data_IF_765801539691
#
_entry.id   IF_765801539691
#
_cell.length_a   1.000
_cell.length_b   1.000
_cell.length_c   1.000
_cell.angle_alpha   90.00
_cell.angle_beta   90.00
_cell.angle_gamma   90.00
#
_symmetry.space_group_name_H-M   'P 1'
#
loop_
_entity.id
_entity.type
_entity.pdbx_description
1 polymer ?
#
# COMPACT_ATOMS: atom_id res chain seq x y z
N UNK A 1 7.23 35.90 5.30
CA UNK A 1 7.63 35.08 6.01
C UNK A 1 6.80 34.09 6.16
N UNK A 2 6.21 33.84 5.54
CA UNK A 2 4.75 32.45 6.05
C UNK A 2 5.23 31.45 6.40
N UNK A 3 4.95 30.96 7.69
CA UNK A 3 5.33 29.91 8.33
C UNK A 3 4.24 28.72 7.21
N UNK A 4 5.12 27.66 6.54
CA UNK A 4 4.49 26.39 6.03
C UNK A 4 3.99 25.94 6.92
N UNK A 5 2.66 25.27 7.00
CA UNK A 5 2.15 24.40 7.74
C UNK A 5 1.94 23.39 6.69
N UNK A 6 3.02 22.15 6.81
CA UNK A 6 3.36 21.24 6.05
C UNK A 6 1.66 20.46 6.48
N UNK A 7 1.47 20.02 5.82
CA UNK A 7 -0.23 19.05 5.78
C UNK A 7 0.43 17.73 6.49
N UNK A 8 0.24 17.40 7.53
CA UNK A 8 0.61 16.68 8.43
C UNK A 8 -0.95 16.00 8.15
N UNK A 9 -0.33 14.50 7.87
CA UNK A 9 -1.19 13.54 7.60
C UNK A 9 -1.77 13.05 8.82
N UNK A 10 -3.31 13.10 9.06
CA UNK A 10 -4.28 12.30 10.26
C UNK A 10 -3.82 10.75 10.11
N UNK A 11 -3.74 9.98 11.45
CA UNK A 11 -3.82 8.79 10.83
C UNK A 11 -5.17 8.40 11.23
N UNK A 12 -5.48 7.32 9.78
CA UNK A 12 -7.13 6.81 9.41
C UNK A 12 -6.94 5.26 9.70
N UNK A 13 -5.96 5.06 9.88
CA UNK A 13 -6.10 3.19 10.65
C UNK A 13 -4.90 3.20 11.42
N UNK A 14 -4.46 2.62 12.09
CA UNK A 14 -3.81 2.15 13.16
C UNK A 14 -4.25 0.33 13.54
N UNK A 15 -3.61 -0.56 12.79
CA UNK A 15 -3.65 -1.73 13.10
C UNK A 15 -2.26 -2.78 13.60
N UNK A 16 -2.08 -3.62 14.60
CA UNK A 16 -1.13 -4.01 14.64
C UNK A 16 -1.09 -5.12 13.60
N UNK A 17 0.13 -5.59 13.09
CA UNK A 17 0.52 -6.69 12.35
C UNK A 17 -0.26 -8.17 12.85
N UNK A 18 0.12 -8.01 14.22
CA UNK A 18 -0.65 -8.97 14.44
C UNK A 18 -2.24 -9.12 14.15
N UNK A 19 -2.78 -8.35 14.77
CA UNK A 19 -4.34 -7.92 14.59
C UNK A 19 -4.72 -8.51 13.31
N UNK A 20 -4.31 -7.77 12.24
CA UNK A 20 -4.39 -7.62 11.02
C UNK A 20 -3.87 -9.47 10.19
N UNK A 21 -2.98 -9.71 10.82
CA UNK A 21 -2.66 -11.16 10.05
C UNK A 21 -3.70 -12.53 10.63
N UNK A 22 -4.24 -11.64 12.56
CA UNK A 22 -5.21 -12.94 12.43
C UNK A 22 -6.83 -12.84 12.08
N UNK A 23 -7.02 -11.34 10.91
CA UNK A 23 -8.42 -10.66 10.35
C UNK A 23 -8.17 -11.35 9.45
N UNK A 24 -7.01 -11.63 8.88
CA UNK A 24 -6.80 -11.34 6.77
C UNK A 24 -6.88 -10.94 6.54
N UNK A 25 -7.66 -9.70 7.38
CA UNK A 25 -8.44 -8.41 6.43
C UNK A 25 -7.96 -7.45 6.42
N UNK A 26 -8.32 -6.48 5.66
CA UNK A 26 -8.03 -5.08 5.84
C UNK A 26 -9.03 -4.05 5.06
N UNK A 27 -10.21 -3.82 5.40
CA UNK A 27 -11.31 -2.93 4.82
C UNK A 27 -11.00 -1.26 5.44
N UNK A 28 -10.20 -0.16 4.98
CA UNK A 28 -10.47 1.23 5.02
C UNK A 28 -11.72 1.90 4.76
N UNK A 29 -12.96 1.31 3.95
CA UNK A 29 -13.83 1.98 4.43
C UNK A 29 -14.43 2.33 5.14
N UNK A 30 -14.66 1.98 6.61
CA UNK A 30 -15.37 2.59 7.25
C UNK A 30 -14.33 3.89 8.33
N UNK A 31 -13.01 4.27 7.96
CA UNK A 31 -12.23 4.80 8.36
C UNK A 31 -11.52 6.13 7.37
N UNK A 32 -11.53 5.27 5.86
CA UNK A 32 -10.87 6.61 5.63
C UNK A 32 -12.35 7.49 4.88
N UNK A 33 -12.09 8.69 4.47
CA UNK A 33 -13.05 9.65 3.73
C UNK A 33 -12.10 9.45 2.27
N UNK A 34 -13.38 10.12 0.87
CA UNK A 34 -13.00 9.82 -0.03
C UNK A 34 -12.24 10.79 -0.60
N UNK A 35 -11.47 10.69 -1.57
CA UNK A 35 -11.33 12.28 -1.89
C UNK A 35 -10.02 12.40 -1.72
N UNK A 36 -9.40 11.67 -0.85
CA UNK A 36 -8.04 12.12 0.03
C UNK A 36 -7.26 11.26 -0.05
N UNK A 37 -5.80 11.99 -0.22
CA UNK A 37 -4.52 11.02 -0.48
C UNK A 37 -4.34 10.37 1.13
N UNK A 38 -3.85 8.69 0.65
CA UNK A 38 -3.42 7.93 2.04
C UNK A 38 -1.90 7.50 1.42
N UNK A 39 -1.36 7.63 2.55
CA UNK A 39 0.16 6.92 2.90
C UNK A 39 0.64 6.15 3.94
N UNK A 40 0.82 5.02 3.39
CA UNK A 40 1.31 3.97 4.77
C UNK A 40 3.15 4.54 5.15
N UNK A 41 3.03 4.72 6.38
CA UNK A 41 4.00 5.29 7.39
C UNK A 41 5.09 4.02 7.29
N UNK A 42 6.34 4.00 6.76
CA UNK A 42 7.09 2.95 6.75
C UNK A 42 7.64 2.40 8.17
N UNK A 43 8.28 3.43 8.71
CA UNK A 43 8.64 3.23 10.40
C UNK A 43 7.83 2.40 10.92
N UNK A 44 6.53 3.34 11.50
CA UNK A 44 5.34 2.20 12.33
C UNK A 44 5.03 0.97 11.46
N UNK A 45 5.51 0.49 10.06
CA UNK A 45 5.71 -1.29 9.62
C UNK A 45 7.33 -1.99 10.22
N UNK A 46 8.13 -1.19 10.15
CA UNK A 46 9.02 -1.82 10.57
C UNK A 46 9.52 -1.80 11.79
N UNK A 47 9.36 -0.96 13.10
CA UNK A 47 9.73 -1.02 14.42
C UNK A 47 8.47 -1.09 14.99
N UNK A 48 7.21 -0.80 14.77
CA UNK A 48 6.37 -0.87 15.69
C UNK A 48 5.69 -2.46 15.22
N UNK A 49 5.79 -2.59 14.13
CA UNK A 49 4.94 -3.55 13.69
C UNK A 49 4.01 -3.02 13.91
N UNK A 50 3.34 -2.51 12.93
CA UNK A 50 2.10 -1.92 12.92
C UNK A 50 1.91 -1.27 11.30
N UNK A 51 0.77 -1.18 10.66
CA UNK A 51 -0.09 -0.87 9.49
C UNK A 51 -0.84 0.32 10.09
N UNK A 52 0.08 1.03 10.17
CA UNK A 52 -0.37 2.83 9.93
C UNK A 52 -0.78 3.21 8.77
N UNK A 53 -1.86 3.85 8.40
CA UNK A 53 -2.27 4.92 7.01
C UNK A 53 -2.77 6.21 7.32
N UNK A 54 -1.75 7.36 6.69
CA UNK A 54 -2.77 8.78 7.01
C UNK A 54 -3.12 9.02 5.77
N UNK A 55 -4.26 9.91 6.21
CA UNK A 55 -4.83 10.20 5.06
C UNK A 55 -4.36 12.41 5.21
N UNK A 56 -4.59 12.81 4.55
CA UNK A 56 -4.54 13.93 3.90
C UNK A 56 -5.01 14.78 2.80
N UNK A 57 -5.52 15.87 3.26
CA UNK A 57 -6.54 17.02 2.37
C UNK A 57 -5.92 17.23 0.93
N UNK A 58 -4.65 17.81 0.77
CA UNK A 58 -3.72 18.02 0.37
C UNK A 58 -2.90 17.11 -0.42
N UNK A 59 -2.15 17.24 -1.71
CA UNK A 59 -1.33 16.22 -1.61
C UNK A 59 -0.05 15.89 -1.09
N UNK A 60 0.50 15.42 -0.23
CA UNK A 60 1.72 14.98 0.35
C UNK A 60 2.75 15.65 0.31
N UNK A 61 3.46 16.14 1.61
CA UNK A 61 5.02 16.79 1.36
C UNK A 61 5.96 15.65 2.15
N UNK A 62 5.36 14.50 2.45
CA UNK A 62 5.75 13.65 3.16
C UNK A 62 7.03 12.63 2.24
N UNK A 63 8.07 12.71 2.01
CA UNK A 63 8.46 11.94 0.51
C UNK A 63 8.28 10.37 0.67
N UNK A 64 7.74 9.94 -0.09
CA UNK A 64 7.20 8.52 -0.59
C UNK A 64 7.51 7.68 -1.54
N UNK A 65 7.55 6.22 -1.50
CA UNK A 65 8.08 5.30 -2.66
C UNK A 65 6.51 5.16 -3.20
N UNK A 66 6.47 5.11 -4.70
CA UNK A 66 5.36 4.36 -4.92
C UNK A 66 5.24 2.91 -5.08
N UNK A 67 4.90 1.87 -4.96
CA UNK A 67 5.06 0.67 -5.10
C UNK A 67 4.16 0.21 -6.55
N UNK A 68 4.38 0.07 -7.68
CA UNK A 68 4.20 -0.53 -9.02
C UNK A 68 4.45 -2.48 -8.92
N UNK A 69 3.35 -3.05 -9.02
CA UNK A 69 3.38 -4.42 -9.34
C UNK A 69 2.34 -4.92 -10.49
N UNK A 70 2.42 -6.09 -10.85
CA UNK A 70 1.51 -7.32 -11.70
C UNK A 70 0.36 -7.56 -10.79
N UNK A 71 -1.00 -7.07 -10.69
CA UNK A 71 -2.32 -7.73 -10.21
C UNK A 71 -2.27 -8.72 -9.75
N UNK A 72 -1.50 -10.34 -10.64
CA UNK A 72 -1.47 -11.60 -10.16
C UNK A 72 -0.26 -11.75 -10.97
N UNK A 73 0.80 -12.13 -9.81
CA UNK A 73 2.55 -12.29 -9.94
C UNK A 73 2.52 -13.97 -9.59
N UNK A 74 3.71 -14.07 -9.00
CA UNK A 74 4.25 -15.23 -8.88
C UNK A 74 3.27 -16.03 -7.79
N UNK A 75 3.04 -17.41 -7.60
CA UNK A 75 2.17 -17.90 -6.84
C UNK A 75 3.76 -18.76 -5.86
N UNK A 76 3.58 -18.67 -4.53
CA UNK A 76 4.19 -19.36 -3.43
C UNK A 76 4.77 -20.76 -4.09
N UNK A 77 5.75 -21.57 -3.97
CA UNK A 77 5.54 -22.68 -3.74
C UNK A 77 5.78 -23.66 -3.13
N UNK A 78 5.47 -22.70 -1.99
CA UNK A 78 4.87 -23.48 -0.78
C UNK A 78 4.13 -22.28 0.43
N UNK A 79 2.81 -22.74 0.89
CA UNK A 79 2.04 -21.68 1.50
C UNK A 79 3.19 -21.11 2.67
N UNK A 80 3.65 -19.68 2.39
CA UNK A 80 4.18 -18.95 2.56
C UNK A 80 3.03 -18.65 3.78
N UNK A 81 3.73 -19.03 5.51
CA UNK A 81 3.16 -19.07 6.60
C UNK A 81 1.97 -18.98 7.06
N UNK A 82 1.07 -18.33 6.28
CA UNK A 82 0.01 -17.42 6.48
C UNK A 82 -0.37 -16.13 6.89
N UNK A 83 0.70 -15.47 6.75
CA UNK A 83 1.51 -14.20 6.49
C UNK A 83 1.04 -13.18 5.37
N UNK A 84 -0.21 -13.33 5.10
CA UNK A 84 -0.83 -12.61 4.33
C UNK A 84 -2.48 -12.17 4.30
N UNK A 85 -2.27 -11.22 3.79
CA UNK A 85 -3.83 -10.47 4.10
C UNK A 85 -4.57 -9.82 3.23
N UNK A 86 -6.30 -10.17 3.02
CA UNK A 86 -6.31 -9.22 1.44
C UNK A 86 -7.09 -8.12 2.14
N UNK A 87 -7.15 -7.55 1.03
CA UNK A 87 -7.99 -6.26 1.05
C UNK A 87 -9.38 -6.23 0.55
N UNK A 88 -10.45 -6.46 0.92
CA UNK A 88 -11.45 -6.30 0.12
C UNK A 88 -12.30 -5.17 -1.13
N UNK A 89 -11.97 -6.07 -2.39
CA UNK A 89 -12.27 -5.39 -3.58
C UNK A 89 -14.27 -5.87 -4.13
N UNK A 90 -14.94 -4.66 -4.92
CA UNK A 90 -16.18 -4.81 -5.48
C UNK A 90 -15.74 -5.77 -5.86
N UNK A 91 -16.59 -6.97 -6.19
CA UNK A 91 -16.46 -8.05 -6.97
C UNK A 91 -17.69 -7.71 -8.36
N UNK A 92 -16.36 -7.82 -9.32
CA UNK A 92 -17.30 -7.34 -10.64
C UNK A 92 -17.37 -9.23 -11.37
N UNK A 93 -18.32 -9.27 -11.83
CA UNK A 93 -18.64 -10.45 -12.74
C UNK A 93 -17.87 -10.44 -13.28
N UNK A 94 -17.08 -11.78 -13.60
CA UNK A 94 -16.03 -11.98 -14.17
C UNK A 94 -14.45 -12.20 -14.18
N UNK A 95 -14.42 -10.94 -13.08
CA UNK A 95 -12.94 -10.50 -12.49
C UNK A 95 -12.67 -11.39 -11.84
N UNK A 96 -11.01 -11.51 -11.65
CA UNK A 96 -10.79 -12.22 -11.46
C UNK A 96 -10.04 -11.76 -9.92
N UNK A 97 -10.00 -11.87 -8.67
CA UNK A 97 -9.57 -11.68 -7.42
C UNK A 97 -7.84 -11.77 -7.73
N UNK A 98 -7.32 -10.38 -7.42
CA UNK A 98 -5.84 -9.81 -7.01
C UNK A 98 -5.47 -10.87 -6.15
N UNK A 99 -4.07 -10.73 -5.71
CA UNK A 99 -3.27 -11.41 -4.91
C UNK A 99 -3.39 -10.65 -3.47
N UNK A 100 -3.45 -11.67 -2.43
CA UNK A 100 -3.24 -11.23 -1.19
C UNK A 100 -2.04 -10.40 -0.89
N UNK A 101 -1.76 -9.77 0.06
CA UNK A 101 -0.70 -8.78 0.11
C UNK A 101 0.43 -9.33 1.07
N UNK A 102 1.24 -10.03 1.14
CA UNK A 102 2.40 -10.23 1.30
C UNK A 102 2.63 -9.64 2.46
N UNK A 103 3.00 -9.66 3.88
CA UNK A 103 3.65 -8.77 4.78
C UNK A 103 5.36 -8.44 4.74
N UNK A 104 6.00 -9.57 3.89
CA UNK A 104 6.98 -9.50 3.53
C UNK A 104 7.46 -8.48 2.71
N UNK A 105 6.54 -9.00 1.62
CA UNK A 105 7.18 -7.47 0.65
C UNK A 105 6.43 -6.27 0.80
N UNK A 106 5.83 -6.14 1.50
CA UNK A 106 4.81 -4.76 2.14
C UNK A 106 6.39 -4.43 2.92
N UNK A 107 7.12 -5.23 3.84
CA UNK A 107 8.06 -4.84 4.78
C UNK A 107 9.56 -4.36 4.07
N UNK A 108 9.82 -5.16 2.86
CA UNK A 108 11.20 -5.43 1.96
C UNK A 108 10.60 -3.61 1.11
N UNK A 109 9.36 -3.26 0.59
CA UNK A 109 9.05 -2.07 0.26
C UNK A 109 9.40 -1.28 1.61
N UNK A 110 8.43 -1.06 2.22
CA UNK A 110 9.03 -0.02 3.20
C UNK A 110 10.70 0.06 3.20
N UNK A 111 11.74 -0.65 3.53
CA UNK A 111 12.81 -0.91 3.60
C UNK A 111 13.31 -0.24 2.44
N UNK A 112 12.70 -0.42 1.03
CA UNK A 112 13.05 0.19 0.12
C UNK A 112 13.17 1.82 0.02
N UNK A 113 11.84 2.26 0.52
CA UNK A 113 11.47 3.47 0.67
C UNK A 113 12.44 4.23 1.57
N UNK A 114 12.32 3.41 2.48
CA UNK A 114 13.74 4.60 3.81
C UNK A 114 15.09 4.61 3.26
N UNK A 115 15.58 3.67 1.83
CA UNK A 115 16.66 3.34 1.85
C UNK A 115 16.86 4.23 0.69
N UNK A 116 15.38 4.70 0.00
CA UNK A 116 15.68 5.95 -1.31
C UNK A 116 15.09 7.20 -1.03
N UNK A 117 14.95 7.48 0.36
CA UNK A 117 14.91 9.11 1.52
C UNK A 117 13.85 8.76 1.08
N UNK A 118 12.30 8.05 1.08
CA UNK A 118 10.97 7.74 1.28
C UNK A 118 10.96 7.92 3.09
N UNK A 119 9.89 8.27 3.45
CA UNK A 119 9.38 7.86 4.90
C UNK A 119 8.12 7.37 5.22
N UNK A 120 7.48 7.44 3.68
CA UNK A 120 6.04 6.62 3.26
C UNK A 120 5.91 5.30 2.51
N UNK A 121 5.29 5.23 1.96
CA UNK A 121 4.19 3.91 0.94
C UNK A 121 3.25 4.79 0.12
N UNK A 122 3.02 4.59 -0.84
CA UNK A 122 1.89 4.38 -1.99
C UNK A 122 1.88 3.53 -2.29
N UNK A 123 0.60 2.40 -2.20
CA UNK A 123 -0.13 1.43 -2.34
C UNK A 123 -1.22 1.21 -2.85
N UNK A 124 -1.55 1.24 -4.01
CA UNK A 124 -3.15 1.13 -4.27
C UNK A 124 -3.82 0.50 -3.22
N UNK A 125 -3.58 -0.88 -3.46
CA UNK A 125 -4.64 -1.82 -2.58
C UNK A 125 -4.92 -1.44 -0.97
N UNK A 126 -4.10 -0.60 -0.72
CA UNK A 126 -3.87 0.21 0.74
C UNK A 126 -4.25 1.40 0.71
N UNK A 127 -3.81 2.14 0.03
CA UNK A 127 -4.11 3.81 -0.32
C UNK A 127 -5.28 3.85 -0.73
N UNK A 128 -6.07 3.73 -1.51
CA UNK A 128 -7.62 3.80 -2.43
C UNK A 128 -8.46 2.80 -1.76
N UNK A 129 -9.62 3.29 -1.47
CA UNK A 129 -10.62 2.75 -0.33
C UNK A 129 -11.22 1.79 -1.49
N UNK A 130 -10.84 0.68 -1.50
CA UNK A 130 -10.76 -0.42 -2.58
C UNK A 130 -12.41 -0.89 -2.66
N UNK A 131 -13.56 -0.81 -1.88
CA UNK A 131 -15.17 -0.37 -2.16
C UNK A 131 -15.78 0.46 -2.30
N UNK A 132 -14.78 1.68 -2.32
CA UNK A 132 -15.72 3.08 -2.67
C UNK A 132 -15.31 3.42 -4.32
N UNK A 133 -16.29 3.28 -4.93
CA UNK A 133 -16.10 3.48 -6.41
C UNK A 133 -15.26 4.98 -6.81
N UNK A 134 -16.24 6.21 -6.03
CA UNK A 134 -16.18 7.99 -6.24
C UNK A 134 -14.54 7.86 -5.72
N UNK A 135 -14.13 7.09 -4.59
CA UNK A 135 -12.74 7.14 -3.82
C UNK A 135 -12.04 6.72 -5.35
N UNK A 136 -11.72 5.38 -5.72
CA UNK A 136 -11.18 4.44 -7.01
C UNK A 136 -11.03 5.56 -8.43
N UNK A 137 -12.39 5.80 -8.62
CA UNK A 137 -12.49 7.16 -9.98
C UNK A 137 -11.32 8.58 -9.72
N UNK A 138 -11.17 8.97 -8.15
CA UNK A 138 -11.17 10.11 -8.03
C UNK A 138 -9.11 9.73 -7.73
N UNK A 139 -8.46 8.38 -7.22
CA UNK A 139 -7.18 8.41 -6.99
C UNK A 139 -6.79 7.82 -8.34
N UNK A 140 -7.45 7.11 -9.11
CA UNK A 140 -7.02 6.56 -10.75
C UNK A 140 -6.93 7.94 -11.62
N UNK A 141 -7.51 8.60 -11.49
CA UNK A 141 -7.36 10.13 -12.50
C UNK A 141 -6.17 10.94 -11.71
N UNK A 142 -5.86 10.93 -10.21
CA UNK A 142 -4.75 11.38 -9.71
C UNK A 142 -3.49 10.64 -9.92
N UNK A 143 -3.47 9.13 -10.54
CA UNK A 143 -2.78 8.17 -10.39
C UNK A 143 -1.40 9.11 -10.94
N UNK A 144 -1.28 9.40 -12.12
CA UNK A 144 -0.26 10.14 -12.44
C UNK A 144 0.93 10.97 -11.97
N UNK A 145 0.29 11.62 -11.03
CA UNK A 145 0.85 12.89 -10.10
C UNK A 145 1.42 12.09 -8.95
N UNK A 146 0.44 10.68 -8.15
CA UNK A 146 1.25 9.87 -7.03
C UNK A 146 3.13 9.37 -7.48
N UNK A 147 2.99 8.91 -9.18
CA UNK A 147 4.35 8.44 -9.05
C UNK A 147 5.18 9.56 -9.81
N UNK A 148 4.79 10.55 -10.67
CA UNK A 148 5.68 11.61 -10.84
C UNK A 148 6.11 12.21 -9.85
N UNK A 149 5.76 12.48 -8.15
CA UNK A 149 5.77 13.18 -7.16
C UNK A 149 6.54 11.95 -6.51
N UNK A 150 6.55 11.01 -6.70
CA UNK A 150 6.92 9.76 -5.87
C UNK A 150 8.68 9.99 -5.80
N UNK A 151 9.55 9.71 -4.96
CA UNK A 151 10.89 9.78 -4.71
C UNK A 151 11.22 8.87 -5.10
N UNK A 152 11.03 7.50 -5.19
CA UNK A 152 11.07 6.27 -5.75
C UNK A 152 9.89 5.37 -6.33
N UNK A 153 10.17 4.71 -7.05
CA UNK A 153 9.59 3.89 -7.62
C UNK A 153 9.66 2.31 -7.94
N UNK A 154 8.99 1.71 -6.29
CA UNK A 154 9.53 0.58 -6.03
C UNK A 154 8.43 -0.55 -6.90
N UNK A 155 9.46 -1.60 -7.85
CA UNK A 155 8.70 -2.21 -8.78
C UNK A 155 8.85 -3.92 -8.09
N UNK A 156 7.30 -4.70 -8.52
CA UNK A 156 7.55 -5.58 -7.46
C UNK A 156 7.34 -6.75 -8.77
N UNK A 157 7.63 -6.96 -9.72
CA UNK A 157 7.52 -7.69 -10.83
C UNK A 157 7.29 -9.20 -10.48
N UNK A 158 7.46 -10.35 -9.29
CA UNK A 158 6.48 -11.06 -9.00
C UNK A 158 5.28 -10.74 -8.60
N UNK A 159 4.99 -9.56 -8.30
CA UNK A 159 3.74 -9.24 -7.70
C UNK A 159 3.87 -9.08 -6.35
N UNK A 160 2.72 -8.98 -5.54
CA UNK A 160 2.90 -8.55 -4.07
C UNK A 160 2.52 -9.37 -2.95
N UNK A 161 2.48 -10.48 -3.51
CA UNK A 161 1.97 -11.86 -2.66
C UNK A 161 3.12 -12.22 -1.60
N UNK A 162 4.25 -12.47 -2.24
CA UNK A 162 5.64 -12.81 -1.97
C UNK A 162 6.89 -12.51 -3.16
N UNK A 163 8.14 -12.55 -1.89
CA UNK A 163 9.19 -12.38 -2.78
C UNK A 163 9.66 -13.43 -3.48
N UNK A 164 9.91 -12.82 -4.68
CA UNK A 164 10.47 -14.20 -5.82
C UNK A 164 11.99 -13.86 -6.08
N UNK A 165 12.46 -15.28 -5.88
CA UNK A 165 13.74 -15.34 -6.38
C UNK A 165 14.50 -14.88 -7.85
N UNK A 166 15.59 -14.18 -8.20
CA UNK A 166 16.21 -13.56 -8.97
C UNK A 166 16.15 -14.69 -10.13
N UNK A 167 16.46 -15.36 -10.08
CA UNK A 167 16.23 -16.63 -10.99
C UNK A 167 15.44 -17.62 -11.74
N UNK A 168 13.99 -16.65 -11.01
CA UNK A 168 12.73 -17.37 -11.26
C UNK A 168 11.90 -16.32 -12.06
N UNK A 169 11.76 -17.20 -13.26
CA UNK A 169 10.86 -16.26 -14.52
C UNK A 169 9.35 -15.58 -13.57
N UNK A 170 9.26 -14.22 -13.92
CA UNK A 170 7.78 -13.66 -13.31
C UNK A 170 6.44 -14.11 -13.89
N UNK A 171 5.66 -14.27 -13.99
CA UNK A 171 4.62 -14.59 -14.41
C UNK A 171 4.12 -13.32 -15.01
#
# INVERSE_FOLDING_TARGET
MSSLNSAVGKTICDVSLECLLQSRSLDISKCGTPGRYRLVSCADFIDSKKLTIHGYTEFPEDPFAAVSYVWRGNTPEKDFDGRVFDVPIQQVEGAEPGDHIGVEVLHEACVASIACGGTHLWLDRLCIIQMGEDDKKWQISGMYKIYQRSHACIVTPGGIRCLVPLDKETQ
#
